data_IF_149990111393
#
_entry.id   IF_149990111393
#
_cell.length_a   1.000
_cell.length_b   1.000
_cell.length_c   1.000
_cell.angle_alpha   90.00
_cell.angle_beta   90.00
_cell.angle_gamma   90.00
#
_symmetry.space_group_name_H-M   'P 1'
#
loop_
_entity.id
_entity.type
_entity.pdbx_description
1 polymer ?
#
# COMPACT_ATOMS: atom_id res chain seq x y z
N UNK A 1 -8.22 4.83 -8.82
CA UNK A 1 -9.43 4.84 -7.87
C UNK A 1 -9.60 3.57 -6.58
N UNK A 2 -9.92 4.00 -5.72
CA UNK A 2 -10.82 3.06 -4.51
C UNK A 2 -11.79 2.56 -5.11
N UNK A 3 -11.96 1.46 -4.03
CA UNK A 3 -13.25 0.56 -4.71
C UNK A 3 -14.38 0.98 -3.65
N UNK A 4 -15.17 0.34 -3.75
CA UNK A 4 -16.51 0.64 -2.80
C UNK A 4 -16.57 -0.27 -1.74
N UNK A 5 -17.02 0.44 -0.33
CA UNK A 5 -16.81 1.59 -0.13
C UNK A 5 -15.43 2.24 -0.03
N UNK A 6 -15.47 3.21 -0.09
CA UNK A 6 -13.74 4.04 -0.16
C UNK A 6 -13.84 4.49 1.49
N UNK A 7 -13.25 3.03 1.90
CA UNK A 7 -12.66 2.84 3.55
C UNK A 7 -11.47 2.20 3.48
N UNK A 8 -10.75 2.01 4.85
CA UNK A 8 -9.52 1.84 5.11
C UNK A 8 -9.27 0.10 4.83
N UNK A 9 -9.77 -0.71 5.27
CA UNK A 9 -9.82 -2.00 5.40
C UNK A 9 -9.76 -2.75 4.44
N UNK A 10 -11.01 -2.15 3.04
CA UNK A 10 -11.65 -2.47 2.24
C UNK A 10 -10.19 -2.08 1.13
N UNK A 11 -10.07 -0.76 1.17
CA UNK A 11 -9.24 -0.71 -0.14
C UNK A 11 -7.64 -1.15 0.24
N UNK A 12 -6.96 -1.13 1.74
CA UNK A 12 -5.91 -1.74 1.50
C UNK A 12 -5.84 -3.02 1.18
N UNK A 13 -7.01 -4.39 1.55
CA UNK A 13 -7.51 -5.53 1.05
C UNK A 13 -7.05 -6.06 -0.29
N UNK A 14 -8.13 -5.01 -1.02
CA UNK A 14 -8.02 -4.67 -2.34
C UNK A 14 -6.75 -4.50 -3.09
N UNK A 15 -5.89 -3.46 -2.19
CA UNK A 15 -4.52 -3.39 -3.38
C UNK A 15 -3.66 -4.06 -3.16
N UNK A 16 -3.68 -4.48 -1.79
CA UNK A 16 -2.84 -6.26 -1.84
C UNK A 16 -2.83 -7.63 -1.95
N UNK A 17 -4.37 -7.82 -2.12
CA UNK A 17 -4.90 -8.70 -2.75
C UNK A 17 -5.80 -8.95 -4.29
N UNK A 18 -5.50 -7.77 -4.76
CA UNK A 18 -5.38 -7.72 -6.64
C UNK A 18 -7.29 -8.11 -7.02
N UNK A 19 -7.74 -7.79 -5.74
CA UNK A 19 -9.44 -8.07 -5.93
C UNK A 19 -9.87 -7.29 -5.33
N UNK A 20 -11.70 -6.90 -5.76
CA UNK A 20 -12.78 -6.44 -4.88
C UNK A 20 -12.95 -6.93 -3.58
N UNK A 21 -13.74 -6.31 -2.55
CA UNK A 21 -14.15 -6.97 -1.52
C UNK A 21 -15.48 -8.01 -1.86
N UNK A 22 -16.04 -8.09 -3.07
CA UNK A 22 -16.82 -9.21 -3.53
C UNK A 22 -16.41 -10.97 -3.65
N UNK A 23 -14.81 -10.68 -3.92
CA UNK A 23 -13.95 -11.75 -3.62
C UNK A 23 -13.24 -12.04 -2.70
N UNK A 24 -12.39 -10.94 -1.86
CA UNK A 24 -11.49 -10.97 -0.22
C UNK A 24 -12.55 -10.89 0.21
N UNK A 25 -13.61 -10.77 0.91
CA UNK A 25 -14.82 -10.60 1.62
C UNK A 25 -14.34 -9.40 2.77
N UNK A 26 -13.53 -8.73 2.31
CA UNK A 26 -13.43 -7.21 3.32
C UNK A 26 -14.13 -5.92 2.49
N UNK A 27 -15.47 -5.93 3.94
CA UNK A 27 -16.63 -5.02 3.59
C UNK A 27 -16.56 -3.75 4.09
N UNK A 28 -15.85 -3.70 5.24
CA UNK A 28 -16.42 -2.89 6.17
C UNK A 28 -15.12 -1.97 6.41
N UNK A 29 -15.15 -0.92 6.85
CA UNK A 29 -14.33 -0.19 7.41
C UNK A 29 -12.92 -0.34 8.40
N UNK A 30 -13.27 -1.02 9.45
CA UNK A 30 -12.70 -2.11 10.56
C UNK A 30 -12.76 -3.14 9.99
N UNK A 31 -12.81 -3.81 9.06
CA UNK A 31 -12.77 -5.51 9.01
C UNK A 31 -11.80 -5.99 9.40
N UNK A 32 -11.65 -7.08 10.57
CA UNK A 32 -10.17 -7.46 10.80
C UNK A 32 -9.88 -9.36 10.47
N UNK A 33 -11.38 -10.04 9.80
CA UNK A 33 -11.59 -11.28 9.38
C UNK A 33 -12.59 -10.95 7.79
N UNK A 34 -12.67 -11.15 6.91
CA UNK A 34 -13.73 -11.40 6.30
C UNK A 34 -14.72 -11.22 6.80
N UNK A 35 -16.12 -10.21 6.27
CA UNK A 35 -17.15 -10.26 6.47
C UNK A 35 -18.01 -11.07 5.66
N UNK A 36 -17.47 -10.96 4.41
CA UNK A 36 -18.06 -12.00 3.54
C UNK A 36 -17.18 -13.89 3.16
N UNK A 37 -17.77 -14.88 2.59
CA UNK A 37 -16.55 -15.83 2.60
C UNK A 37 -15.26 -15.49 1.65
N UNK A 38 -14.44 -15.09 1.65
CA UNK A 38 -13.07 -15.33 0.65
C UNK A 38 -13.18 -16.15 -0.79
N UNK A 39 -13.55 -15.84 -1.22
CA UNK A 39 -13.14 -16.72 -2.83
C UNK A 39 -12.84 -17.83 -2.90
N UNK A 40 -11.40 -17.75 -2.39
CA UNK A 40 -10.35 -18.67 -1.91
C UNK A 40 -9.23 -18.06 -0.84
N UNK A 41 -8.47 -19.46 -0.02
CA UNK A 41 -8.07 -18.86 0.43
C UNK A 41 -6.16 -19.53 0.38
N UNK A 42 -5.02 -19.01 0.73
CA UNK A 42 -4.44 -19.46 0.76
C UNK A 42 -3.75 -20.48 1.79
N UNK A 43 -3.05 -20.75 2.04
CA UNK A 43 -2.32 -22.09 3.05
C UNK A 43 -2.43 -20.98 4.77
N UNK A 44 -2.13 -19.56 5.10
CA UNK A 44 -2.21 -18.95 5.89
C UNK A 44 -3.95 -18.98 6.44
N UNK A 45 -4.69 -19.34 5.53
CA UNK A 45 -5.93 -18.79 5.77
C UNK A 45 -6.77 -17.33 5.52
N UNK A 46 -5.49 -16.35 4.61
CA UNK A 46 -6.02 -15.61 4.12
C UNK A 46 -6.18 -15.80 2.36
N UNK A 47 -7.37 -14.46 1.72
CA UNK A 47 -6.82 -14.56 0.40
C UNK A 47 -6.20 -14.20 -0.26
N UNK A 48 -5.34 -14.39 -1.32
CA UNK A 48 -4.33 -14.44 -2.32
C UNK A 48 -3.60 -12.87 -1.96
N UNK A 49 -2.00 -12.60 -1.24
CA UNK A 49 -1.87 -11.37 -1.40
C UNK A 49 -0.54 -11.07 -2.05
N UNK A 50 -0.04 -10.34 -2.09
CA UNK A 50 1.32 -9.78 -2.86
C UNK A 50 2.12 -10.43 -2.25
N UNK A 51 2.02 -10.29 -1.03
CA UNK A 51 3.01 -10.46 -0.09
C UNK A 51 3.13 -12.24 0.06
N UNK A 52 2.49 -13.15 0.60
CA UNK A 52 2.20 -14.46 -0.12
C UNK A 52 2.75 -14.98 -1.04
N UNK A 53 2.47 -14.56 -2.60
CA UNK A 53 2.95 -14.26 -3.44
C UNK A 53 4.38 -14.78 -4.08
N UNK A 54 4.67 -13.41 -3.23
CA UNK A 54 6.25 -13.26 -3.09
C UNK A 54 7.13 -14.37 -2.30
N UNK A 55 6.76 -14.40 -1.08
CA UNK A 55 7.09 -15.44 -0.22
C UNK A 55 7.19 -17.20 -1.08
N UNK A 56 6.19 -17.30 -1.38
CA UNK A 56 5.83 -18.47 -1.96
C UNK A 56 6.77 -18.76 -3.20
N UNK A 57 7.08 -17.86 -4.06
CA UNK A 57 7.67 -17.64 -5.01
C UNK A 57 9.36 -17.76 -4.63
N UNK A 58 9.70 -17.02 -3.87
CA UNK A 58 11.31 -16.93 -3.14
C UNK A 58 10.97 -16.78 -1.63
N UNK A 59 11.15 -17.88 -0.88
CA UNK A 59 11.44 -18.66 0.33
C UNK A 59 11.95 -17.73 1.37
N UNK A 60 13.39 -17.29 0.94
CA UNK A 60 14.35 -16.12 1.62
C UNK A 60 13.93 -14.77 1.21
N UNK A 61 12.83 -14.53 0.72
CA UNK A 61 12.64 -12.84 0.36
C UNK A 61 12.64 -12.20 1.29
N UNK A 62 12.93 -11.14 1.65
CA UNK A 62 12.83 -10.26 2.68
C UNK A 62 12.34 -9.36 2.32
N UNK A 63 10.67 -9.50 3.32
CA UNK A 63 9.29 -8.56 2.98
C UNK A 63 9.11 -7.99 4.57
N UNK A 64 9.43 -7.04 4.36
CA UNK A 64 8.55 -5.95 5.78
C UNK A 64 6.79 -5.44 5.58
N UNK A 65 6.41 -5.47 6.67
CA UNK A 65 5.08 -4.56 6.60
C UNK A 65 5.05 -3.62 8.22
N UNK A 66 5.23 -2.05 7.82
CA UNK A 66 5.70 -1.13 8.75
C UNK A 66 4.23 -0.07 8.93
N UNK A 67 2.97 -0.17 9.69
CA UNK A 67 2.76 0.27 9.93
C UNK A 67 1.92 0.76 11.23
N UNK A 68 1.31 2.23 11.26
CA UNK A 68 0.69 2.98 12.27
C UNK A 68 -0.54 2.49 12.89
N UNK A 69 -1.21 2.70 11.54
CA UNK A 69 -2.96 1.70 12.08
C UNK A 69 -2.79 -0.01 12.00
N UNK A 70 -3.31 -0.93 13.28
CA UNK A 70 -2.96 -2.02 13.63
C UNK A 70 -4.18 -2.69 12.44
N UNK A 71 -4.65 -2.47 11.89
CA UNK A 71 -6.02 -2.70 10.99
C UNK A 71 -5.12 -3.26 9.72
N UNK A 72 -4.01 -2.82 9.32
CA UNK A 72 -2.93 -3.24 8.19
C UNK A 72 -3.19 -5.02 8.30
N UNK A 73 -2.76 -5.24 9.44
CA UNK A 73 -1.89 -6.58 9.75
C UNK A 73 -2.78 -7.71 9.89
N UNK A 74 -4.23 -7.51 9.69
CA UNK A 74 -5.50 -8.27 9.22
C UNK A 74 -5.80 -8.39 7.97
N UNK A 75 -5.14 -7.35 6.81
CA UNK A 75 -5.38 -7.64 5.25
C UNK A 75 -3.83 -7.94 4.52
N UNK A 76 -2.58 -8.26 5.26
CA UNK A 76 -1.15 -8.00 4.35
C UNK A 76 -0.98 -9.87 4.52
N UNK A 77 -0.89 -10.57 5.18
CA UNK A 77 -1.05 -11.72 5.56
C UNK A 77 0.72 -11.89 6.19
N UNK A 78 0.30 -11.64 7.66
CA UNK A 78 1.72 -11.50 8.46
C UNK A 78 2.22 -12.69 8.61
N UNK A 79 2.29 -13.57 8.20
CA UNK A 79 2.78 -15.12 7.85
C UNK A 79 3.59 -15.05 6.92
N UNK A 80 3.42 -14.30 5.81
CA UNK A 80 4.37 -13.87 4.69
C UNK A 80 5.50 -13.08 5.26
N UNK A 81 5.58 -12.55 6.22
CA UNK A 81 6.19 -11.37 6.39
C UNK A 81 7.77 -11.92 6.86
N UNK A 82 8.65 -11.25 6.55
CA UNK A 82 9.62 -11.01 7.53
C UNK A 82 10.11 -10.30 9.07
N UNK A 83 9.25 -9.09 8.80
CA UNK A 83 9.47 -8.32 9.56
C UNK A 83 7.89 -6.98 9.11
N UNK A 84 7.50 -7.63 10.42
CA UNK A 84 6.11 -6.77 10.78
C UNK A 84 5.98 -5.86 11.89
N UNK A 85 5.54 -4.37 12.10
CA UNK A 85 5.88 -3.45 12.84
C UNK A 85 5.23 -2.85 12.81
N UNK A 86 4.09 -2.90 13.77
CA UNK A 86 2.85 -1.59 14.18
C UNK A 86 3.61 -0.48 15.00
N UNK A 87 3.72 0.39 14.66
CA UNK A 87 4.27 2.06 15.36
C UNK A 87 3.16 1.85 16.55
N UNK A 88 3.49 2.50 17.87
CA UNK A 88 2.85 3.01 18.66
C UNK A 88 3.25 4.15 18.90
N UNK A 89 4.32 4.47 19.32
CA UNK A 89 5.49 5.41 20.02
C UNK A 89 5.03 6.84 19.46
N UNK A 90 4.59 7.70 20.06
CA UNK A 90 4.42 8.84 19.18
C UNK A 90 5.06 9.91 19.39
N UNK A 91 5.57 10.85 18.41
CA UNK A 91 4.57 10.93 17.44
C UNK A 91 5.13 9.80 16.48
N UNK A 92 3.75 9.26 15.62
CA UNK A 92 3.80 8.14 14.98
C UNK A 92 4.47 8.33 13.61
N UNK A 93 4.34 9.36 13.26
CA UNK A 93 4.88 9.24 11.14
C UNK A 93 6.69 9.48 11.61
N UNK A 94 7.34 10.85 12.74
CA UNK A 94 8.56 10.50 12.76
C UNK A 94 8.94 8.94 12.93
N UNK A 95 8.05 8.54 14.05
CA UNK A 95 8.68 7.07 14.34
C UNK A 95 8.69 5.69 13.31
N UNK A 96 8.00 5.91 12.39
CA UNK A 96 7.58 4.90 11.04
C UNK A 96 8.85 5.51 10.34
N UNK A 97 8.68 6.38 9.93
CA UNK A 97 9.88 6.93 8.74
C UNK A 97 11.62 6.65 9.40
N UNK A 98 11.96 6.40 10.46
CA UNK A 98 13.25 6.19 11.40
C UNK A 98 12.86 4.50 11.29
N UNK A 99 11.93 3.52 11.86
CA UNK A 99 11.95 2.35 11.59
C UNK A 99 11.78 1.72 10.36
N UNK A 100 11.18 2.30 8.94
CA UNK A 100 11.89 2.51 7.69
C UNK A 100 13.02 2.50 7.43
N UNK A 101 13.51 3.32 7.54
CA UNK A 101 15.19 3.87 7.16
C UNK A 101 16.29 2.84 8.07
N UNK A 102 16.09 2.57 9.34
CA UNK A 102 16.72 1.36 9.93
C UNK A 102 16.53 -0.25 9.45
N UNK A 103 15.42 0.06 9.18
CA UNK A 103 15.02 -1.93 8.18
C UNK A 103 15.66 -1.94 7.04
N UNK A 104 15.10 -0.64 6.16
CA UNK A 104 15.98 -0.66 4.34
C UNK A 104 17.55 -0.72 4.81
N UNK A 105 18.01 -0.01 5.51
CA UNK A 105 19.67 -0.06 5.83
C UNK A 105 20.30 -1.41 6.21
N UNK A 106 19.56 -2.30 7.04
CA UNK A 106 19.66 -3.03 7.64
C UNK A 106 19.63 -4.36 7.19
N UNK A 107 18.40 -4.83 6.11
CA UNK A 107 17.93 -5.90 5.80
C UNK A 107 18.03 -5.94 4.39
N UNK A 108 18.04 -4.66 3.36
CA UNK A 108 17.40 -4.85 1.93
C UNK A 108 16.35 -5.88 1.72
N UNK A 109 15.54 -5.27 2.08
CA UNK A 109 14.13 -5.95 1.50
C UNK A 109 14.31 -5.92 0.11
N UNK A 110 13.31 -7.04 -0.17
CA UNK A 110 13.20 -7.07 -1.50
C UNK A 110 11.80 -6.32 -1.90
N UNK A 111 10.86 -6.13 -0.74
CA UNK A 111 9.21 -5.34 -0.60
C UNK A 111 9.00 -5.01 1.08
N UNK A 112 9.14 -3.78 0.98
CA UNK A 112 8.44 -3.52 2.07
C UNK A 112 7.28 -2.75 1.92
N UNK A 113 6.42 -2.57 2.94
CA UNK A 113 5.02 -2.05 2.83
C UNK A 113 4.93 -0.67 3.86
N UNK A 114 5.22 0.82 4.14
CA UNK A 114 5.19 1.55 4.83
C UNK A 114 3.86 2.42 5.08
N UNK A 115 3.41 2.11 6.03
CA UNK A 115 1.83 2.83 5.83
C UNK A 115 1.79 4.28 6.80
N UNK A 116 1.40 4.89 6.68
CA UNK A 116 1.23 6.26 7.48
C UNK A 116 -0.03 6.36 7.65
N UNK A 117 -0.77 6.71 8.77
CA UNK A 117 -2.01 7.19 8.77
C UNK A 117 -2.45 8.25 8.95
N UNK A 118 -1.84 9.40 8.38
CA UNK A 118 -1.72 10.94 7.75
C UNK A 118 -1.39 10.61 6.22
N UNK A 119 -2.41 11.61 5.74
CA UNK A 119 -2.88 12.63 6.00
C UNK A 119 -4.47 12.82 6.51
N UNK A 120 -5.00 11.04 6.86
CA UNK A 120 -6.17 10.88 7.10
C UNK A 120 -6.87 11.56 7.86
N UNK A 121 -6.21 11.79 9.35
CA UNK A 121 -6.16 12.31 10.98
C UNK A 121 -6.53 13.50 10.78
N UNK A 122 -5.41 13.91 10.02
CA UNK A 122 -5.94 16.05 9.89
C UNK A 122 -6.75 15.87 8.69
N UNK A 123 -7.49 15.22 8.35
CA UNK A 123 -8.78 15.14 7.18
C UNK A 123 -9.35 14.93 8.13
N UNK A 124 -9.67 14.16 9.02
CA UNK A 124 -10.91 13.62 9.42
C UNK A 124 -11.00 15.16 10.93
N UNK A 125 -9.99 15.80 11.90
CA UNK A 125 -9.83 16.79 12.40
C UNK A 125 -10.04 18.05 12.02
N UNK A 126 -9.46 18.57 10.79
CA UNK A 126 -9.22 19.72 10.42
C UNK A 126 -10.00 20.05 8.84
N UNK A 127 -10.56 18.93 8.32
CA UNK A 127 -10.95 18.75 6.79
C UNK A 127 -9.78 18.28 5.57
N UNK A 128 -10.51 17.42 4.67
CA UNK A 128 -9.70 17.47 3.69
C UNK A 128 -9.85 18.61 2.90
N UNK A 129 -8.35 19.18 2.16
CA UNK A 129 -8.73 19.87 0.88
C UNK A 129 -7.97 21.29 1.80
N UNK A 130 -7.73 21.46 2.93
CA UNK A 130 -7.27 22.53 4.05
C UNK A 130 -6.30 22.56 3.84
N UNK A 131 -5.45 23.78 4.36
CA UNK A 131 -4.09 24.33 4.63
C UNK A 131 -3.18 23.17 5.58
N UNK A 132 -4.19 23.03 6.53
CA UNK A 132 -3.53 22.01 7.29
C UNK A 132 -3.74 20.43 6.68
N UNK A 133 -4.60 19.99 5.82
CA UNK A 133 -4.08 18.66 5.35
C UNK A 133 -2.56 18.91 4.17
N UNK A 134 -2.67 20.11 3.62
CA UNK A 134 -1.60 19.93 2.68
C UNK A 134 -0.09 20.41 3.51
N UNK A 135 -0.24 21.20 4.94
CA UNK A 135 0.87 20.92 5.53
C UNK A 135 1.05 19.68 5.93
N UNK A 136 0.45 18.52 6.22
CA UNK A 136 1.19 17.48 6.61
C UNK A 136 1.25 16.62 5.56
N UNK A 137 0.91 16.99 4.38
CA UNK A 137 1.15 16.29 3.21
C UNK A 137 2.95 16.99 2.65
N UNK A 138 3.26 17.66 3.19
CA UNK A 138 4.51 18.29 2.51
C UNK A 138 5.66 17.85 3.71
N UNK A 139 4.74 17.33 5.45
CA UNK A 139 5.70 17.11 6.19
C UNK A 139 5.97 14.91 5.90
N UNK A 140 5.05 14.60 5.15
CA UNK A 140 5.13 13.24 4.52
C UNK A 140 5.98 13.07 3.76
N UNK A 141 5.61 14.16 2.22
CA UNK A 141 6.87 14.18 1.12
C UNK A 141 8.52 14.25 1.92
N UNK A 142 8.97 14.92 3.20
CA UNK A 142 9.52 15.01 4.09
C UNK A 142 10.34 13.54 4.67
N UNK A 143 9.54 12.91 4.88
CA UNK A 143 9.71 11.76 4.94
C UNK A 143 9.91 10.96 4.52
N UNK A 144 8.95 11.10 3.07
CA UNK A 144 9.45 9.56 1.89
C UNK A 144 10.79 10.10 1.18
N UNK A 145 10.85 11.44 1.00
CA UNK A 145 12.77 11.91 1.11
C UNK A 145 13.54 11.28 1.49
N UNK A 146 13.62 10.83 3.30
CA UNK A 146 14.69 10.22 4.12
C UNK A 146 14.39 8.97 3.76
N UNK A 147 13.11 7.89 3.78
CA UNK A 147 13.61 6.97 3.37
C UNK A 147 13.61 6.60 1.77
N UNK A 148 13.45 7.15 0.64
CA UNK A 148 14.77 7.46 -0.64
C UNK A 148 15.97 7.56 -0.46
N UNK A 149 16.58 8.46 0.30
CA UNK A 149 18.14 8.55 0.96
C UNK A 149 18.86 7.02 1.53
N UNK A 150 17.65 7.00 2.64
CA UNK A 150 17.95 5.38 3.39
C UNK A 150 18.04 4.08 2.29
N UNK A 151 17.17 4.06 0.84
CA UNK A 151 17.49 3.34 0.25
C UNK A 151 18.78 3.73 -0.88
N UNK A 152 19.27 5.02 -0.98
CA UNK A 152 19.97 5.40 -1.92
C UNK A 152 21.56 4.83 -0.92
N UNK A 153 21.34 5.47 0.43
CA UNK A 153 22.47 5.03 1.43
C UNK A 153 22.97 3.77 1.29
N UNK A 154 21.97 2.51 1.12
CA UNK A 154 21.95 0.88 0.92
C UNK A 154 22.73 0.64 0.16
N UNK A 155 22.95 1.78 -1.17
CA UNK A 155 23.19 1.58 -2.21
C UNK A 155 22.21 0.48 -3.50
N UNK A 156 20.98 0.59 -3.07
CA UNK A 156 19.92 -0.08 -3.85
C UNK A 156 19.34 0.94 -4.86
N UNK A 157 19.63 1.82 -5.21
CA UNK A 157 18.26 3.27 -5.86
C UNK A 157 18.79 2.84 -6.96
N UNK A 158 19.54 2.25 -7.71
CA UNK A 158 19.32 2.10 -9.00
C UNK A 158 18.57 0.65 -9.40
N UNK A 159 18.15 -0.56 -8.69
CA UNK A 159 17.37 -1.53 -8.64
C UNK A 159 15.85 -1.41 -7.74
N UNK A 160 15.93 -0.23 -7.04
CA UNK A 160 14.50 0.27 -6.62
C UNK A 160 13.35 0.67 -7.36
N UNK A 161 12.01 0.37 -7.15
CA UNK A 161 10.76 0.89 -8.25
C UNK A 161 10.33 1.67 -6.53
N UNK A 162 9.93 2.90 -6.49
CA UNK A 162 9.07 3.43 -5.25
C UNK A 162 8.02 3.47 -5.98
N UNK A 163 6.70 3.27 -4.91
CA UNK A 163 5.33 3.20 -5.16
C UNK A 163 4.74 4.12 -4.00
N UNK A 164 3.91 5.15 -4.89
CA UNK A 164 3.29 6.08 -3.25
C UNK A 164 1.73 6.17 -3.75
N UNK A 165 0.99 6.16 -2.81
CA UNK A 165 0.24 5.96 -3.06
C UNK A 165 -1.27 5.92 -1.90
N UNK A 166 -2.43 6.04 -2.15
CA UNK A 166 -3.33 6.24 -1.09
C UNK A 166 -4.48 4.94 -0.58
N UNK A 167 -4.94 5.02 -0.02
CA UNK A 167 -6.03 3.72 0.50
C UNK A 167 -7.25 4.39 -0.14
N UNK A 168 -7.51 5.79 -0.06
CA UNK A 168 -8.67 6.13 -0.55
C UNK A 168 -8.47 7.92 -0.58
N UNK A 169 -9.30 8.69 -1.00
CA UNK A 169 -8.97 10.12 -0.99
C UNK A 169 -10.52 10.41 0.31
N UNK A 170 -10.93 11.60 0.60
CA UNK A 170 -11.85 12.48 1.57
C UNK A 170 -12.53 13.65 1.10
N UNK A 171 -13.58 13.52 1.53
CA UNK A 171 -14.46 15.29 1.81
C UNK A 171 -15.12 15.74 2.70
N UNK A 172 -14.42 17.07 3.03
CA UNK A 172 -14.83 17.79 4.58
C UNK A 172 -14.03 17.15 5.49
N UNK A 173 -14.68 16.41 6.20
CA UNK A 173 -14.45 15.87 8.05
C UNK A 173 -14.22 14.13 7.70
N UNK A 174 -14.50 13.34 6.29
CA UNK A 174 -14.91 12.04 6.12
C UNK A 174 -14.83 11.60 4.65
N UNK A 175 -14.85 10.11 4.45
CA UNK A 175 -14.11 9.05 3.20
C UNK A 175 -15.83 7.55 3.82
N UNK A 176 -15.61 7.19 2.60
CA UNK A 176 -16.53 5.75 3.41
C UNK A 176 -17.72 6.36 1.89
N UNK A 177 -17.84 7.24 1.32
CA UNK A 177 -18.51 6.99 0.40
C UNK A 177 -18.49 7.19 -1.04
N UNK A 178 -19.04 7.79 -2.03
CA UNK A 178 -19.18 7.61 -3.60
C UNK A 178 -18.56 8.60 -4.02
N UNK A 179 -18.74 9.92 -3.60
CA UNK A 179 -18.12 10.92 -4.23
C UNK A 179 -16.49 10.37 -4.63
N UNK A 180 -16.56 11.56 -6.02
CA UNK A 180 -14.90 10.98 -6.81
C UNK A 180 -14.01 11.50 -5.55
N UNK A 181 -13.84 13.06 -4.76
CA UNK A 181 -13.24 12.94 -3.94
C UNK A 181 -12.46 11.99 -2.67
N UNK A 182 -14.03 11.02 -2.56
CA UNK A 182 -13.47 10.27 -1.91
C UNK A 182 -12.90 8.62 -2.33
N UNK A 183 -13.05 8.72 -3.97
CA UNK A 183 -12.78 7.87 -4.77
C UNK A 183 -11.36 7.74 -5.09
N UNK A 184 -10.95 9.31 -5.99
CA UNK A 184 -9.80 9.84 -6.27
C UNK A 184 -8.55 8.98 -5.26
N UNK A 185 -7.57 8.45 -6.03
CA UNK A 185 -6.33 8.18 -4.98
C UNK A 185 -5.23 8.60 -6.06
N UNK A 186 -4.37 9.06 -5.63
CA UNK A 186 -2.65 9.40 -6.33
C UNK A 186 -2.39 7.87 -6.31
N UNK A 187 -1.38 7.77 -7.29
CA UNK A 187 -0.77 6.56 -7.61
C UNK A 187 0.82 7.02 -8.68
N UNK A 188 2.10 7.03 -7.96
CA UNK A 188 2.82 7.51 -8.06
C UNK A 188 3.95 6.34 -8.24
N UNK A 189 4.50 6.66 -9.25
CA UNK A 189 5.39 5.15 -9.17
C UNK A 189 6.83 6.15 -10.23
N UNK A 190 7.87 5.34 -9.37
CA UNK A 190 9.63 5.97 -10.29
C UNK A 190 10.52 4.70 -9.52
N UNK A 191 11.52 5.14 -10.71
CA UNK A 191 12.52 4.15 -9.84
C UNK A 191 13.25 2.94 -11.49
N UNK A 192 13.94 1.76 -11.37
CA UNK A 192 14.71 1.32 -12.55
C UNK A 192 13.93 0.86 -13.21
N UNK A 193 13.82 1.16 -14.71
CA UNK A 193 12.80 0.55 -15.41
C UNK A 193 11.59 1.45 -15.81
N UNK A 194 11.67 2.29 -14.99
CA UNK A 194 9.85 3.12 -14.93
C UNK A 194 10.30 4.31 -16.33
N UNK A 195 9.02 4.92 -16.69
CA UNK A 195 9.54 6.33 -17.60
C UNK A 195 9.62 7.35 -16.59
N UNK A 196 9.74 8.48 -17.23
CA UNK A 196 10.27 9.23 -16.33
C UNK A 196 9.42 10.25 -16.92
N UNK A 197 8.29 11.41 -16.12
CA UNK A 197 7.50 12.17 -16.97
C UNK A 197 6.14 11.62 -17.59
N UNK A 198 6.15 10.35 -17.18
CA UNK A 198 4.51 9.65 -18.29
C UNK A 198 3.26 9.64 -17.09
N UNK A 199 2.80 10.76 -17.48
CA UNK A 199 1.04 10.06 -17.47
C UNK A 199 0.70 9.24 -17.78
N UNK A 200 -0.92 8.41 -16.72
CA UNK A 200 -1.75 7.40 -17.27
C UNK A 200 -2.43 7.53 -18.05
N UNK A 201 -2.64 6.83 -19.24
CA UNK A 201 -3.72 7.63 -19.93
C UNK A 201 -4.89 6.08 -20.09
N UNK A 202 -4.59 5.37 -19.10
CA UNK A 202 -5.66 4.34 -18.73
C UNK A 202 -5.57 4.03 -17.08
N UNK A 203 -7.56 4.27 -16.97
CA UNK A 203 -7.77 4.17 -15.34
C UNK A 203 -7.06 2.80 -15.01
N UNK A 204 -6.86 3.25 -13.44
CA UNK A 204 -6.60 1.98 -12.63
C UNK A 204 -7.11 2.24 -11.23
N UNK A 205 -7.32 0.62 -10.96
CA UNK A 205 -8.10 0.67 -10.00
C UNK A 205 -7.26 0.45 -8.69
N UNK A 206 -7.76 0.18 -7.10
CA UNK A 206 -6.94 0.22 -6.10
C UNK A 206 -6.09 -2.00 -6.52
N UNK A 207 -7.32 -2.18 -6.94
CA UNK A 207 -6.80 -3.58 -6.86
C UNK A 207 -5.64 -4.03 -8.28
N UNK A 208 -5.19 -3.09 -8.93
CA UNK A 208 -3.85 -2.91 -10.16
C UNK A 208 -3.31 -3.05 -9.47
N UNK A 209 -2.85 -2.42 -8.45
CA UNK A 209 -1.67 -2.27 -7.35
C UNK A 209 -0.79 -4.06 -7.34
N UNK A 210 -1.44 -4.80 -6.76
CA UNK A 210 -0.65 -5.88 -6.29
C UNK A 210 -0.07 -6.74 -7.61
N UNK A 211 -1.41 -6.29 -8.57
CA UNK A 211 -1.15 -6.80 -10.17
C UNK A 211 0.01 -6.27 -10.90
N UNK A 212 0.38 -4.82 -10.40
CA UNK A 212 1.76 -4.19 -10.92
C UNK A 212 2.65 -4.61 -10.07
N UNK A 213 2.78 -4.76 -8.55
CA UNK A 213 3.79 -5.41 -8.17
C UNK A 213 4.15 -6.82 -8.62
N UNK A 214 3.35 -7.71 -8.29
CA UNK A 214 3.64 -8.75 -9.59
C UNK A 214 4.26 -9.16 -10.71
N UNK A 215 3.98 -8.09 -11.42
CA UNK A 215 4.61 -7.82 -12.63
C UNK A 215 6.03 -7.87 -12.98
N UNK A 216 6.15 -6.67 -11.64
CA UNK A 216 7.57 -6.00 -11.30
C UNK A 216 8.71 -7.18 -10.97
N UNK A 217 8.37 -7.97 -10.30
CA UNK A 217 8.63 -9.44 -9.66
C UNK A 217 8.57 -10.47 -10.63
N UNK A 218 8.17 -10.68 -11.72
CA UNK A 218 7.89 -11.64 -12.74
C UNK A 218 6.85 -12.91 -12.18
N UNK A 219 6.11 -12.54 -10.96
CA UNK A 219 5.49 -13.46 -10.22
C UNK A 219 4.00 -13.97 -11.38
N UNK A 220 3.58 -15.13 -11.21
CA UNK A 220 2.08 -15.41 -11.95
C UNK A 220 0.89 -14.90 -11.28
N UNK A 221 0.45 -14.23 -11.39
CA UNK A 221 -0.96 -13.97 -10.58
C UNK A 221 -2.06 -14.87 -10.73
N UNK A 222 -1.98 -15.20 -9.02
CA UNK A 222 -3.64 -16.24 -8.46
C UNK A 222 -5.05 -15.50 -10.01
N UNK A 223 -5.61 -17.01 -10.38
CA UNK A 223 -6.53 -16.53 -11.36
C UNK A 223 -7.94 -15.54 -10.90
N UNK A 224 -7.66 -15.51 -9.01
CA UNK A 224 -9.10 -14.97 -8.60
C UNK A 224 -8.61 -13.59 -8.41
N UNK A 225 -7.39 -13.26 -8.70
CA UNK A 225 -7.21 -11.88 -9.26
C UNK A 225 -7.68 -11.09 -10.47
N UNK A 226 -8.79 -9.93 -10.58
CA UNK A 226 -8.72 -9.04 -11.39
C UNK A 226 -8.38 -8.21 -11.77
N UNK A 227 -7.37 -7.69 -10.79
CA UNK A 227 -6.36 -6.41 -10.99
C UNK A 227 -5.32 -6.75 -12.39
N UNK A 228 -4.97 -5.77 -12.81
CA UNK A 228 -4.46 -6.01 -13.94
C UNK A 228 -3.04 -4.83 -13.78
N UNK A 229 -1.70 -5.63 -14.65
CA UNK A 229 -0.58 -4.81 -14.43
C UNK A 229 -0.42 -3.32 -15.43
N UNK A 230 -0.30 -2.02 -14.61
CA UNK A 230 0.15 -0.93 -15.23
C UNK A 230 1.46 -0.98 -15.89
N UNK A 231 1.12 -1.73 -17.14
CA UNK A 231 2.16 -2.33 -17.87
C UNK A 231 2.64 -0.78 -18.79
N UNK A 232 1.54 0.27 -19.19
CA UNK A 232 2.19 1.45 -20.14
C UNK A 232 3.34 2.24 -18.86
N UNK A 233 3.75 2.16 -17.77
CA UNK A 233 4.91 2.83 -17.34
C UNK A 233 6.49 2.15 -17.12
N UNK A 234 5.82 1.16 -17.93
CA UNK A 234 7.65 0.49 -17.71
C UNK A 234 8.00 0.54 -19.36
N UNK A 235 9.45 0.80 -19.40
CA UNK A 235 10.20 1.27 -20.71
C UNK A 235 10.66 0.27 -21.53
#
# INVERSE_FOLDING_TARGET
RSVLPSSSAVNWASMYMGAGPELHGYTEWGSQTPDLPSRVVNKNGIFPTIFSLLRESDPKAEIGCICEWAGIRYVCDTLALSYDKNITDKPQNPATAKCAVEYIKRAHPALVNIVFDEPDHVGHAEGHDTPAYYEKLKELDGYIGQIIQAVKDAGLLDETIFIVTADHGGIKKGHGGKTMEEMETAFIIAGKGIKKGYEFQESMMQFDCASTIAYIFGLKQPQVWIGRPMVQVFK
#
